data_IF_053017972321
#
_entry.id   IF_053017972321
#
_cell.length_a   1.000
_cell.length_b   1.000
_cell.length_c   1.000
_cell.angle_alpha   90.00
_cell.angle_beta   90.00
_cell.angle_gamma   90.00
#
_symmetry.space_group_name_H-M   'P 1'
#
loop_
_entity.id
_entity.type
_entity.pdbx_description
1 polymer ?
#
# COMPACT_ATOMS: atom_id res chain seq x y z
N UNK A 1 17.65 -11.44 10.92
CA UNK A 1 18.15 -11.67 9.44
C UNK A 1 18.97 -10.62 8.98
N UNK A 2 20.50 -11.00 8.42
CA UNK A 2 21.42 -9.94 8.06
C UNK A 2 20.96 -10.11 6.08
N UNK A 3 20.94 -8.29 6.17
CA UNK A 3 20.99 -7.94 4.70
C UNK A 3 22.03 -7.69 4.40
N UNK A 4 22.65 -7.64 3.40
CA UNK A 4 23.74 -7.46 2.21
C UNK A 4 23.57 -6.98 0.81
N UNK A 5 23.50 -5.95 0.96
CA UNK A 5 22.96 -5.50 -0.74
C UNK A 5 24.64 -4.63 -1.49
N UNK A 6 25.36 -5.45 -1.71
CA UNK A 6 26.18 -5.45 -2.40
C UNK A 6 26.00 -4.76 -4.04
N UNK A 7 26.18 -3.54 -4.15
CA UNK A 7 25.92 -2.95 -5.16
C UNK A 7 26.85 -2.81 -6.38
N UNK A 8 28.07 -3.53 -6.12
CA UNK A 8 29.34 -3.74 -6.59
C UNK A 8 30.07 -2.79 -7.24
N UNK A 9 29.86 -1.25 -5.99
CA UNK A 9 30.43 -0.16 -6.26
C UNK A 9 31.33 -0.14 -4.38
N UNK A 10 31.78 -0.95 -4.17
CA UNK A 10 32.10 -0.96 -2.52
C UNK A 10 31.23 -0.42 -1.68
N UNK A 11 29.97 0.70 -2.13
CA UNK A 11 29.36 0.52 -0.70
C UNK A 11 28.03 -0.83 -0.24
N UNK A 12 28.24 -1.38 0.26
CA UNK A 12 27.72 -2.50 1.20
C UNK A 12 26.48 -1.91 2.04
N UNK A 13 25.40 -2.61 2.01
CA UNK A 13 24.29 -1.53 2.83
C UNK A 13 24.39 -2.56 3.63
N UNK A 14 25.01 -2.66 4.68
CA UNK A 14 24.52 -4.25 5.81
C UNK A 14 23.64 -3.43 6.47
N UNK A 15 22.59 -3.99 6.62
CA UNK A 15 21.83 -3.99 8.37
C UNK A 15 21.40 -5.09 8.39
N UNK A 16 21.35 -4.95 9.55
CA UNK A 16 20.76 -6.23 10.73
C UNK A 16 19.50 -5.73 11.14
N UNK A 17 18.20 -6.83 10.58
CA UNK A 17 16.93 -6.38 11.34
C UNK A 17 16.53 -7.69 12.12
N UNK A 18 16.11 -7.18 13.26
CA UNK A 18 14.91 -8.72 14.39
C UNK A 18 13.65 -7.64 14.11
N UNK A 19 12.69 -8.77 14.19
CA UNK A 19 11.56 -8.75 13.85
C UNK A 19 10.42 -9.28 14.82
N UNK A 20 9.92 -8.82 15.71
CA UNK A 20 8.92 -9.34 16.51
C UNK A 20 6.90 -9.33 15.98
N UNK A 21 6.79 -9.54 15.64
CA UNK A 21 4.96 -9.21 14.86
C UNK A 21 4.16 -9.85 15.73
N UNK A 22 3.06 -9.54 16.13
CA UNK A 22 2.11 -10.07 16.60
C UNK A 22 0.94 -9.57 15.95
N UNK A 23 -0.08 -10.91 15.32
CA UNK A 23 -1.32 -10.83 14.68
C UNK A 23 -2.55 -11.35 14.71
N UNK A 24 -3.73 -10.68 15.00
CA UNK A 24 -5.00 -11.29 15.69
C UNK A 24 -5.56 -11.13 14.39
N UNK A 25 -6.02 -12.35 13.95
CA UNK A 25 -7.74 -12.09 13.09
C UNK A 25 -8.72 -12.08 13.44
N UNK A 26 -9.70 -12.06 12.71
CA UNK A 26 -11.27 -11.90 13.56
C UNK A 26 -12.35 -12.49 12.61
N UNK A 27 -13.18 -13.16 12.37
CA UNK A 27 -14.47 -12.89 11.14
C UNK A 27 -15.69 -12.98 11.95
N UNK A 28 -16.88 -12.49 11.34
CA UNK A 28 -18.12 -12.46 12.01
C UNK A 28 -19.29 -12.33 10.85
N UNK A 29 -20.73 -13.07 11.47
CA UNK A 29 -21.89 -12.61 10.34
C UNK A 29 -22.46 -11.80 11.28
N UNK A 30 -23.03 -11.09 10.23
CA UNK A 30 -24.22 -10.45 10.82
C UNK A 30 -25.30 -9.73 10.11
N UNK A 31 -26.60 -9.79 10.39
CA UNK A 31 -27.92 -9.52 9.43
C UNK A 31 -28.15 -7.99 8.63
N UNK A 32 -26.81 -6.94 9.06
CA UNK A 32 -27.06 -5.74 8.71
C UNK A 32 -26.72 -5.84 7.64
N UNK A 33 -27.89 -4.29 6.83
CA UNK A 33 -27.55 -4.21 5.06
C UNK A 33 -27.82 -5.45 4.29
N UNK A 34 -28.35 -6.50 4.43
CA UNK A 34 -28.85 -7.57 3.88
C UNK A 34 -28.28 -8.42 4.47
N UNK A 35 -27.51 -8.82 5.36
CA UNK A 35 -26.48 -9.80 5.78
C UNK A 35 -25.06 -9.53 5.08
N UNK A 36 -24.16 -9.83 6.43
CA UNK A 36 -22.77 -9.66 5.57
C UNK A 36 -21.81 -10.62 6.49
N UNK A 37 -20.52 -10.75 5.74
CA UNK A 37 -19.44 -11.20 6.34
C UNK A 37 -18.25 -10.26 6.82
N UNK A 38 -17.83 -9.93 7.81
CA UNK A 38 -16.90 -9.39 8.18
C UNK A 38 -15.46 -10.18 8.56
N UNK A 39 -14.52 -9.45 8.12
CA UNK A 39 -13.01 -10.23 8.55
C UNK A 39 -12.41 -9.48 8.39
N UNK A 40 -11.09 -9.74 9.25
CA UNK A 40 -9.34 -8.91 9.11
C UNK A 40 -8.71 -9.33 9.84
N UNK A 41 -8.06 -8.63 10.21
CA UNK A 41 -6.60 -8.61 11.48
C UNK A 41 -6.04 -7.07 11.94
N UNK A 42 -5.57 -7.14 12.91
CA UNK A 42 -4.90 -6.25 13.72
C UNK A 42 -3.67 -6.59 13.96
N UNK A 43 -2.63 -6.39 13.47
CA UNK A 43 -0.85 -6.40 13.61
C UNK A 43 -0.29 -5.44 14.44
N UNK A 44 0.32 -5.91 14.62
CA UNK A 44 1.75 -5.18 15.83
C UNK A 44 2.57 -5.54 15.18
N UNK A 45 3.95 -4.36 14.99
CA UNK A 45 5.12 -5.09 14.69
C UNK A 45 6.30 -4.48 15.66
N UNK A 46 6.89 -4.98 16.03
CA UNK A 46 8.23 -4.23 16.59
C UNK A 46 9.37 -4.37 15.76
N UNK A 47 10.18 -3.52 15.65
CA UNK A 47 11.45 -3.50 14.82
C UNK A 47 12.88 -3.02 15.76
N UNK A 48 13.57 -3.48 15.29
CA UNK A 48 15.11 -3.18 15.84
C UNK A 48 15.86 -3.39 14.37
N UNK A 49 16.37 -2.36 13.68
CA UNK A 49 17.39 -2.22 12.75
C UNK A 49 18.66 -1.60 13.08
N UNK A 50 19.75 -1.99 13.25
CA UNK A 50 21.54 -2.01 13.62
C UNK A 50 21.97 -1.88 12.12
N UNK A 51 22.40 -0.40 12.13
CA UNK A 51 22.48 -0.47 10.52
C UNK A 51 24.84 0.29 11.35
N UNK A 52 24.98 -0.18 12.46
CA UNK A 52 25.87 0.05 13.18
C UNK A 52 27.49 -0.39 12.74
N UNK A 53 27.57 -1.31 11.97
CA UNK A 53 28.44 -2.72 11.53
C UNK A 53 29.01 -1.49 9.92
N UNK A 54 28.25 -0.76 9.49
CA UNK A 54 28.52 0.21 8.22
C UNK A 54 28.72 1.66 8.86
N UNK A 55 29.73 2.20 8.96
CA UNK A 55 29.54 3.70 9.78
C UNK A 55 29.24 4.72 9.00
N UNK A 56 29.20 4.86 7.52
CA UNK A 56 29.03 4.84 6.18
C UNK A 56 27.21 5.27 6.17
N UNK A 57 26.77 4.03 6.34
CA UNK A 57 25.33 3.76 6.04
C UNK A 57 24.67 4.48 7.61
N UNK A 58 25.06 4.46 8.52
CA UNK A 58 24.92 4.63 9.98
C UNK A 58 24.76 6.60 9.72
N UNK A 59 25.93 7.07 9.27
CA UNK A 59 25.61 8.61 9.36
C UNK A 59 24.91 8.93 8.36
N UNK A 60 24.57 8.39 7.26
CA UNK A 60 23.82 8.92 6.30
C UNK A 60 22.45 8.34 6.68
N UNK A 61 21.79 7.72 7.64
CA UNK A 61 20.35 7.40 8.05
C UNK A 61 20.28 8.29 8.83
N UNK A 62 21.36 8.98 10.22
CA UNK A 62 21.23 9.86 11.06
C UNK A 62 20.54 11.22 10.66
N UNK A 63 21.36 11.48 9.68
CA UNK A 63 21.07 12.48 8.37
C UNK A 63 19.77 12.89 8.03
N UNK A 64 19.53 11.59 7.69
CA UNK A 64 18.21 11.31 7.06
C UNK A 64 17.06 10.90 7.83
N UNK A 65 16.26 9.88 7.35
CA UNK A 65 14.98 9.07 8.22
C UNK A 65 15.65 8.52 9.81
N UNK A 66 16.89 8.51 10.06
CA UNK A 66 16.76 7.90 11.34
C UNK A 66 16.53 6.71 11.93
N UNK A 67 16.12 5.78 10.80
CA UNK A 67 15.69 4.50 10.91
C UNK A 67 15.99 3.46 11.69
N UNK A 68 17.64 3.94 12.06
CA UNK A 68 18.29 2.95 13.20
C UNK A 68 17.79 3.18 14.71
N UNK A 69 17.85 1.33 15.09
CA UNK A 69 17.16 1.84 16.19
C UNK A 69 15.67 0.82 16.49
N UNK A 70 15.09 1.25 17.68
CA UNK A 70 13.87 0.37 17.59
C UNK A 70 12.65 1.14 16.92
N UNK A 71 12.05 0.32 16.04
CA UNK A 71 10.72 1.28 15.57
C UNK A 71 9.28 0.41 15.83
N UNK A 72 8.19 1.04 15.97
CA UNK A 72 7.20 0.20 15.76
C UNK A 72 5.76 0.81 14.96
N UNK A 73 5.15 -0.55 14.57
CA UNK A 73 4.13 -0.15 14.08
C UNK A 73 2.67 -1.24 14.28
N UNK A 74 1.44 -0.20 13.96
CA UNK A 74 0.50 -0.85 13.67
C UNK A 74 -0.18 -1.08 12.57
N UNK A 75 -0.96 -1.64 12.35
CA UNK A 75 -1.71 -2.58 10.74
C UNK A 75 -3.12 -2.64 10.95
N UNK A 76 -4.14 -2.20 10.48
CA UNK A 76 -5.46 -3.02 10.55
C UNK A 76 -5.97 -2.74 9.35
N UNK A 77 -6.16 -4.22 8.83
CA UNK A 77 -6.60 -4.67 7.88
C UNK A 77 -8.54 -5.12 8.23
N UNK A 78 -9.53 -4.50 7.59
CA UNK A 78 -11.14 -4.92 7.42
C UNK A 78 -11.88 -4.85 5.96
N UNK A 79 -12.62 -6.08 6.30
CA UNK A 79 -12.88 -6.46 4.94
C UNK A 79 -14.56 -6.65 5.41
N UNK A 80 -15.32 -6.32 4.48
CA UNK A 80 -16.90 -6.78 4.60
C UNK A 80 -17.66 -7.08 3.28
N UNK A 81 -18.49 -8.01 3.29
CA UNK A 81 -18.73 -8.55 2.32
C UNK A 81 -20.00 -9.10 2.18
N UNK A 82 -21.21 -7.97 1.16
CA UNK A 82 -22.65 -7.91 2.05
C UNK A 82 -22.95 -8.54 0.40
N UNK A 83 -24.11 -9.52 0.58
CA UNK A 83 -24.52 -9.97 -0.54
C UNK A 83 -25.86 -9.10 -0.64
N UNK A 84 -25.96 -7.91 -1.65
CA UNK A 84 -27.22 -7.09 -2.15
C UNK A 84 -28.13 -8.02 -2.74
N UNK A 85 -27.89 -8.74 -3.82
CA UNK A 85 -28.85 -9.55 -4.37
C UNK A 85 -28.53 -11.16 -4.25
N UNK A 86 -29.15 -11.85 -5.50
CA UNK A 86 -28.61 -13.23 -5.64
C UNK A 86 -27.51 -13.08 -6.94
N UNK A 87 -27.47 -12.06 -7.32
CA UNK A 87 -26.09 -12.23 -8.36
C UNK A 87 -24.93 -10.90 -7.80
N UNK A 88 -25.51 -10.35 -7.11
CA UNK A 88 -24.47 -9.12 -6.80
C UNK A 88 -24.14 -8.67 -5.71
N UNK A 89 -22.67 -8.83 -5.30
CA UNK A 89 -22.06 -8.86 -3.76
C UNK A 89 -21.16 -7.21 -3.92
N UNK A 90 -21.55 -6.48 -2.42
CA UNK A 90 -20.34 -5.24 -2.19
C UNK A 90 -19.52 -5.98 -1.25
N UNK A 91 -18.41 -5.54 -1.63
CA UNK A 91 -16.68 -5.74 -1.09
C UNK A 91 -16.49 -4.44 -0.63
N UNK A 92 -16.44 -4.15 1.16
CA UNK A 92 -15.88 -3.00 1.04
C UNK A 92 -14.44 -3.19 2.05
N UNK A 93 -13.36 -2.85 1.35
CA UNK A 93 -12.04 -2.74 2.37
C UNK A 93 -11.46 -1.96 2.98
N UNK A 94 -10.42 -2.05 4.01
CA UNK A 94 -10.07 -0.73 4.42
C UNK A 94 -9.00 -2.02 4.78
N UNK A 95 -7.39 -1.15 4.76
CA UNK A 95 -6.19 -1.25 4.97
C UNK A 95 -5.48 -0.26 5.53
N UNK A 96 -5.20 -0.35 7.04
CA UNK A 96 -4.11 1.15 7.28
C UNK A 96 -3.30 0.84 8.01
N UNK A 97 -2.19 1.86 8.31
CA UNK A 97 -0.55 1.67 9.13
C UNK A 97 -0.56 2.67 9.79
N UNK A 98 0.08 2.69 10.62
CA UNK A 98 0.46 3.62 11.98
C UNK A 98 1.65 3.64 12.55
N UNK A 99 2.61 4.25 12.41
CA UNK A 99 3.42 3.95 12.36
C UNK A 99 4.47 4.96 13.67
N UNK A 100 4.96 4.61 14.35
CA UNK A 100 5.81 5.53 15.45
C UNK A 100 6.78 6.39 15.28
N UNK A 101 7.40 5.79 14.35
CA UNK A 101 8.80 6.76 14.06
C UNK A 101 9.04 6.29 12.22
N UNK A 102 10.05 7.13 12.04
CA UNK A 102 10.27 6.29 10.41
C UNK A 102 10.75 4.90 9.86
N UNK A 103 10.07 4.63 8.86
CA UNK A 103 9.90 3.02 8.86
C UNK A 103 10.94 2.91 7.54
N UNK A 104 11.74 1.67 8.02
CA UNK A 104 12.14 1.43 6.64
C UNK A 104 11.78 1.05 5.47
N UNK A 105 12.43 1.08 4.18
CA UNK A 105 11.57 1.33 3.21
C UNK A 105 10.28 -0.17 2.76
N UNK A 106 10.90 -1.14 3.30
CA UNK A 106 10.35 -2.81 3.13
C UNK A 106 9.60 -2.45 3.79
N UNK A 107 9.13 -1.85 5.31
CA UNK A 107 8.20 -1.58 6.06
C UNK A 107 6.42 -0.32 5.84
N UNK A 108 7.20 0.13 4.63
CA UNK A 108 6.40 1.13 4.48
C UNK A 108 5.07 0.64 3.95
N UNK A 109 4.16 1.12 4.08
CA UNK A 109 2.74 1.28 3.21
C UNK A 109 2.63 1.91 1.97
N UNK A 110 2.92 1.17 0.30
CA UNK A 110 2.47 2.11 -0.77
C UNK A 110 0.85 1.88 -1.12
N UNK A 111 0.32 3.35 -1.62
CA UNK A 111 -0.70 3.36 -1.82
C UNK A 111 -1.46 2.87 -3.59
N UNK A 112 -0.22 2.59 -4.23
CA UNK A 112 -0.36 2.48 -5.52
C UNK A 112 0.05 0.70 -5.86
N UNK A 113 -0.75 0.09 -6.94
CA UNK A 113 -0.78 -1.18 -7.50
C UNK A 113 -2.07 -2.00 -7.53
N UNK A 114 -1.85 -2.80 -7.92
CA UNK A 114 -3.30 -3.95 -7.97
C UNK A 114 -4.23 -3.99 -6.61
N UNK A 115 -3.63 -4.79 -5.84
CA UNK A 115 -4.17 -4.68 -4.50
C UNK A 115 -4.35 -3.31 -3.61
N UNK A 116 -4.10 -2.61 -4.21
CA UNK A 116 -3.93 -0.71 -3.46
C UNK A 116 -4.83 -0.31 -4.57
N UNK A 117 -4.47 1.17 -4.59
CA UNK A 117 -5.08 2.07 -5.62
C UNK A 117 -4.72 1.94 -7.05
N UNK A 118 -5.55 1.28 -7.18
CA UNK A 118 -5.49 0.55 -9.05
C UNK A 118 -5.17 1.10 -10.08
N UNK A 119 -5.16 2.78 -10.40
CA UNK A 119 -5.48 3.14 -11.35
C UNK A 119 -3.84 3.71 -11.37
N UNK A 120 -2.95 3.91 -10.35
CA UNK A 120 -1.72 4.13 -10.09
C UNK A 120 -0.48 2.94 -9.43
N UNK A 121 0.64 3.08 -10.63
CA UNK A 121 1.53 1.98 -10.40
C UNK A 121 1.65 1.07 -9.00
N UNK A 122 2.76 0.29 -8.96
CA UNK A 122 3.18 -0.12 -7.72
C UNK A 122 3.85 0.37 -7.94
N UNK A 123 4.08 0.43 -6.29
CA UNK A 123 4.84 1.37 -5.16
C UNK A 123 4.64 2.85 -5.18
N UNK A 124 4.06 3.06 -6.13
CA UNK A 124 3.42 4.93 -6.06
C UNK A 124 3.08 5.04 -4.04
N UNK A 125 3.14 6.22 -4.05
CA UNK A 125 3.61 6.90 -2.71
C UNK A 125 3.78 5.74 -1.34
N UNK A 126 4.87 5.02 -1.11
CA UNK A 126 5.52 4.71 -0.29
C UNK A 126 5.27 5.41 0.88
N UNK A 127 4.65 5.14 2.17
CA UNK A 127 5.12 6.03 3.33
C UNK A 127 5.36 5.14 4.91
N UNK A 128 5.04 5.97 6.06
CA UNK A 128 5.24 5.32 6.96
C UNK A 128 4.23 4.87 7.45
N UNK A 129 2.94 5.77 7.64
CA UNK A 129 1.44 5.86 8.35
C UNK A 129 0.54 5.98 6.48
N UNK A 130 -0.89 5.50 6.67
CA UNK A 130 -1.72 5.70 5.63
C UNK A 130 -2.78 4.68 6.05
N UNK A 131 -3.56 4.75 4.66
CA UNK A 131 -4.43 4.18 4.71
C UNK A 131 -5.02 3.99 3.52
N UNK A 132 -5.66 2.83 2.98
CA UNK A 132 -6.26 2.33 1.48
C UNK A 132 -7.82 2.25 2.31
N UNK A 133 -8.50 2.52 1.01
CA UNK A 133 -10.22 2.15 1.29
C UNK A 133 -10.62 1.82 -0.15
N UNK A 134 -11.43 0.65 -0.42
CA UNK A 134 -11.72 0.16 -1.46
C UNK A 134 -13.72 -0.21 -1.19
N UNK A 135 -13.94 0.16 -2.59
CA UNK A 135 -15.67 -0.64 -2.42
C UNK A 135 -15.89 -1.05 -3.53
N UNK A 136 -15.95 -2.06 -3.46
CA UNK A 136 -15.80 -2.77 -5.07
C UNK A 136 -17.65 -3.64 -5.00
N UNK A 137 -18.46 -3.28 -6.52
CA UNK A 137 -19.31 -3.90 -6.47
C UNK A 137 -19.46 -4.98 -7.86
N UNK A 138 -19.83 -6.24 -7.03
CA UNK A 138 -19.15 -7.47 -7.81
C UNK A 138 -20.39 -7.80 -8.30
N UNK A 139 -20.80 -8.36 -9.38
CA UNK A 139 -21.66 -8.95 -10.05
C UNK A 139 -21.64 -10.38 -10.97
N UNK A 140 -21.82 -10.95 -11.09
CA UNK A 140 -22.08 -12.42 -11.76
C UNK A 140 -23.06 -12.01 -13.13
N UNK A 141 -22.61 -12.39 -13.99
CA UNK A 141 -22.90 -12.11 -15.91
C UNK A 141 -23.63 -13.30 -16.13
N UNK A 142 -22.92 -13.99 -16.89
CA UNK A 142 -23.51 -15.11 -17.30
C UNK A 142 -22.51 -16.05 -17.45
N UNK A 143 -22.23 -17.39 -17.23
CA UNK A 143 -21.30 -18.43 -17.43
C UNK A 143 -20.32 -18.14 -16.62
N UNK A 144 -20.35 -17.65 -15.48
CA UNK A 144 -19.92 -17.54 -13.87
C UNK A 144 -18.75 -16.66 -14.28
N UNK A 145 -18.88 -15.34 -15.45
CA UNK A 145 -18.46 -14.51 -15.92
C UNK A 145 -18.37 -13.16 -14.79
N UNK A 146 -17.48 -13.00 -13.79
CA UNK A 146 -17.53 -11.72 -13.05
C UNK A 146 -17.24 -10.62 -13.29
N UNK A 147 -17.94 -9.66 -13.19
CA UNK A 147 -17.67 -7.88 -13.40
C UNK A 147 -17.62 -7.18 -12.24
N UNK A 148 -17.11 -6.39 -11.82
CA UNK A 148 -16.52 -5.84 -10.32
C UNK A 148 -16.25 -4.17 -11.02
N UNK A 149 -17.03 -3.36 -10.70
CA UNK A 149 -17.04 -2.11 -10.43
C UNK A 149 -16.36 -1.82 -9.19
N UNK A 150 -15.17 -0.98 -9.47
CA UNK A 150 -14.46 -0.13 -8.26
C UNK A 150 -13.80 1.55 -8.20
N UNK A 151 -14.54 1.36 -6.90
CA UNK A 151 -13.75 3.13 -6.56
C UNK A 151 -12.20 2.40 -5.26
N UNK A 152 -11.78 3.39 -5.53
CA UNK A 152 -9.87 2.80 -4.51
C UNK A 152 -9.79 4.49 -4.22
N UNK A 153 -9.44 4.91 -2.78
CA UNK A 153 -9.10 5.72 -1.99
C UNK A 153 -7.98 5.37 -1.06
N UNK A 154 -6.52 6.41 -1.20
CA UNK A 154 -5.60 5.92 -0.28
C UNK A 154 -4.71 7.16 0.26
N UNK A 155 -4.27 7.81 1.59
CA UNK A 155 -4.21 9.12 2.05
C UNK A 155 -3.00 8.42 2.29
N UNK A 156 -1.59 9.07 2.66
CA UNK A 156 -0.22 8.61 3.08
C UNK A 156 0.25 9.59 3.75
N UNK A 157 1.06 9.54 4.79
CA UNK A 157 2.25 10.44 4.91
C UNK A 157 3.37 9.37 5.04
N UNK A 158 4.54 10.45 4.20
CA UNK A 158 5.27 9.78 3.63
C UNK A 158 6.47 9.34 4.74
N UNK A 159 6.63 10.48 5.78
CA UNK A 159 7.95 10.39 6.84
C UNK A 159 7.00 10.64 8.08
N UNK A 160 6.88 9.70 9.00
CA UNK A 160 6.40 10.43 10.75
C UNK A 160 7.48 11.30 11.14
N UNK A 161 8.42 11.23 11.12
CA UNK A 161 9.49 12.41 11.39
C UNK A 161 10.07 13.22 9.96
N UNK A 162 10.10 14.37 9.86
CA UNK A 162 10.84 15.16 8.96
C UNK A 162 12.42 15.30 9.27
N UNK A 163 13.45 15.62 8.46
CA UNK A 163 14.41 15.89 8.82
C UNK A 163 14.59 17.73 7.55
N UNK A 164 15.94 18.14 7.87
CA UNK A 164 15.96 18.86 6.94
C UNK A 164 16.24 18.38 5.49
N UNK A 165 15.96 19.22 4.71
CA UNK A 165 16.01 19.05 3.34
C UNK A 165 15.66 17.30 2.83
N UNK A 166 14.54 17.12 3.49
CA UNK A 166 14.12 15.92 3.26
C UNK A 166 13.25 15.20 2.37
N UNK A 167 12.99 16.47 1.61
CA UNK A 167 12.14 16.64 0.01
C UNK A 167 12.87 17.49 -1.27
N UNK A 168 14.62 17.86 -1.17
CA UNK A 168 15.14 18.57 -1.49
C UNK A 168 15.17 18.23 -3.17
N UNK A 169 15.25 16.78 -3.59
CA UNK A 169 14.77 16.43 -4.56
C UNK A 169 13.79 16.92 -5.91
N UNK A 170 12.27 17.41 -4.80
CA UNK A 170 11.23 17.70 -5.56
C UNK A 170 10.44 18.58 -3.91
N UNK A 171 10.54 20.11 -3.94
CA UNK A 171 10.53 20.66 -3.39
C UNK A 171 9.07 21.71 -3.22
N UNK A 172 8.25 20.82 -3.82
CA UNK A 172 6.55 20.76 -3.85
C UNK A 172 6.30 19.60 -3.58
N UNK A 173 6.90 18.25 -2.85
CA UNK A 173 6.54 17.33 -2.94
C UNK A 173 5.75 17.69 -1.42
N UNK A 174 4.59 17.14 -0.76
CA UNK A 174 3.85 17.37 0.51
C UNK A 174 4.20 16.45 1.17
N UNK A 175 4.49 16.14 2.35
CA UNK A 175 4.43 14.82 3.04
C UNK A 175 3.27 14.23 3.20
N UNK A 176 2.40 15.14 3.01
CA UNK A 176 0.69 14.09 2.99
C UNK A 176 -0.41 14.74 1.68
N UNK A 177 -0.83 13.53 1.51
CA UNK A 177 -1.46 13.41 0.33
C UNK A 177 -2.34 12.32 -0.14
N UNK A 178 -3.14 12.20 -1.43
CA UNK A 178 -4.01 10.88 -1.64
C UNK A 178 -4.12 10.65 -2.68
N UNK A 179 -3.75 9.67 -3.19
CA UNK A 179 -4.40 8.71 -4.64
C UNK A 179 -5.81 8.39 -4.82
N UNK A 180 -6.63 8.42 -6.01
CA UNK A 180 -7.73 8.19 -6.36
C UNK A 180 -7.91 7.60 -7.41
N UNK A 181 -8.84 6.68 -8.01
CA UNK A 181 -9.04 6.11 -9.19
C UNK A 181 -10.41 5.04 -8.84
N UNK A 182 -10.45 4.68 -9.89
CA UNK A 182 -11.88 4.14 -10.29
C UNK A 182 -12.04 3.01 -11.26
N UNK A 183 -12.67 2.07 -11.34
CA UNK A 183 -12.43 1.32 -12.68
C UNK A 183 -13.55 0.40 -12.86
N UNK A 184 -12.92 -0.65 -13.61
CA UNK A 184 -13.82 -1.82 -14.13
C UNK A 184 -12.44 -3.30 -14.31
N UNK A 185 -12.98 -4.38 -13.89
CA UNK A 185 -12.44 -5.67 -14.10
C UNK A 185 -13.46 -6.57 -14.28
N UNK A 186 -13.34 -7.89 -15.39
CA UNK A 186 -13.87 -9.00 -15.92
C UNK A 186 -12.93 -9.83 -15.34
N UNK A 187 -13.22 -10.64 -14.27
CA UNK A 187 -13.18 -12.33 -14.89
C UNK A 187 -13.62 -13.49 -14.77
N UNK A 188 -12.22 -13.84 -16.17
CA UNK A 188 -13.33 -15.20 -16.87
C UNK A 188 -12.89 -16.00 -16.71
N UNK A 189 -13.30 -17.26 -15.99
CA UNK A 189 -12.97 -18.81 -16.40
C UNK A 189 -13.04 -18.92 -17.50
N UNK A 190 -11.37 -19.43 -18.10
CA UNK A 190 -11.85 -20.08 -19.83
C UNK A 190 -11.74 -21.98 -19.74
N UNK A 191 -11.02 -22.29 -18.18
CA UNK A 191 -11.08 -24.12 -18.58
C UNK A 191 -11.31 -24.22 -16.68
N UNK A 192 -11.55 -25.44 -16.79
CA UNK A 192 -11.81 -25.35 -15.24
C UNK A 192 -11.06 -25.02 -13.71
N UNK A 193 -9.72 -25.12 -14.55
CA UNK A 193 -8.13 -24.58 -13.76
C UNK A 193 -7.54 -22.97 -14.01
N UNK A 194 -8.45 -22.47 -14.91
CA UNK A 194 -7.92 -21.19 -15.27
C UNK A 194 -9.26 -19.77 -15.68
N UNK A 195 -8.07 -18.91 -14.53
CA UNK A 195 -9.47 -17.58 -14.81
C UNK A 195 -8.32 -16.53 -15.22
N UNK A 196 -8.57 -15.84 -15.92
CA UNK A 196 -7.87 -14.40 -16.62
C UNK A 196 -8.91 -13.17 -15.82
N UNK A 197 -8.32 -12.41 -15.60
CA UNK A 197 -8.55 -11.62 -14.95
C UNK A 197 -8.27 -10.10 -15.44
N UNK A 198 -8.93 -8.96 -16.27
CA UNK A 198 -8.78 -7.80 -16.96
C UNK A 198 -8.78 -6.88 -15.70
N UNK A 199 -8.63 -5.77 -15.75
CA UNK A 199 -8.79 -4.36 -15.16
C UNK A 199 -8.38 -3.47 -15.75
N UNK A 200 -9.38 -2.55 -15.56
CA UNK A 200 -9.26 -1.29 -16.72
C UNK A 200 -9.43 -0.01 -15.27
N UNK A 201 -8.19 0.73 -15.10
CA UNK A 201 -8.75 1.55 -14.02
C UNK A 201 -8.79 3.01 -14.20
N UNK A 202 -8.99 3.95 -13.95
CA UNK A 202 -8.17 5.49 -14.33
C UNK A 202 -8.45 6.63 -13.17
N UNK A 203 -7.20 7.30 -13.04
CA UNK A 203 -7.14 8.51 -12.14
C UNK A 203 -8.76 9.28 -11.98
N UNK A 204 -8.75 9.76 -10.70
CA UNK A 204 -9.92 10.99 -10.66
C UNK A 204 -9.13 12.25 -10.78
N UNK A 205 -7.70 12.05 -9.96
CA UNK A 205 -6.89 13.20 -9.71
C UNK A 205 -5.40 12.97 -9.87
N UNK A 206 -4.43 14.62 -10.22
CA UNK A 206 -3.56 14.43 -10.48
C UNK A 206 -2.63 13.13 -9.36
N UNK A 207 -1.61 12.78 -9.25
CA UNK A 207 -0.77 12.64 -8.44
C UNK A 207 0.09 13.44 -7.88
N UNK A 208 -0.03 13.82 -6.18
CA UNK A 208 0.52 14.93 -6.11
C UNK A 208 1.79 14.27 -5.29
N UNK A 209 2.32 13.37 -5.42
CA UNK A 209 3.43 12.65 -5.49
C UNK A 209 4.39 12.66 -6.56
N UNK A 210 3.71 13.03 -7.74
CA UNK A 210 4.62 13.32 -8.77
C UNK A 210 5.99 13.43 -8.66
N UNK A 211 6.60 13.25 -9.83
CA UNK A 211 8.13 13.54 -9.87
C UNK A 211 8.41 15.30 -10.21
N UNK A 212 9.68 15.69 -10.27
CA UNK A 212 9.59 16.96 -11.21
C UNK A 212 8.91 17.50 -12.47
N UNK A 213 8.97 16.44 -13.25
CA UNK A 213 9.10 16.14 -14.41
C UNK A 213 7.16 15.88 -14.81
N UNK A 214 6.41 15.42 -13.76
CA UNK A 214 5.12 15.24 -13.69
C UNK A 214 4.77 13.52 -13.72
N UNK A 215 5.19 13.05 -13.53
CA UNK A 215 5.28 11.74 -13.42
C UNK A 215 4.64 11.01 -12.67
N UNK A 216 4.95 10.13 -12.80
CA UNK A 216 4.32 9.16 -11.77
C UNK A 216 5.97 7.79 -11.27
N UNK A 217 5.81 7.15 -10.69
CA UNK A 217 7.33 5.92 -10.30
C UNK A 217 7.21 5.36 -11.44
N UNK A 218 6.69 5.15 -12.29
CA UNK A 218 7.04 4.43 -13.74
C UNK A 218 7.41 5.08 -14.95
N UNK A 219 7.37 6.33 -14.77
CA UNK A 219 8.09 7.49 -15.79
C UNK A 219 7.20 7.80 -16.44
N UNK A 220 5.93 7.73 -16.47
CA UNK A 220 4.65 7.77 -16.94
C UNK A 220 3.67 9.18 -16.27
N UNK A 221 3.36 10.05 -17.57
CA UNK A 221 2.44 10.99 -17.12
C UNK A 221 0.82 11.05 -17.57
N UNK A 222 0.24 11.42 -16.72
CA UNK A 222 -1.06 11.34 -16.73
C UNK A 222 -1.85 11.66 -17.92
N UNK A 223 -0.80 12.32 -19.27
CA UNK A 223 -1.90 12.47 -20.34
C UNK A 223 -1.21 10.78 -21.03
N UNK A 224 -0.16 10.05 -20.60
CA UNK A 224 0.24 8.70 -21.02
C UNK A 224 -1.01 7.46 -21.03
N UNK A 225 -1.90 7.66 -20.07
CA UNK A 225 -2.72 6.26 -19.59
C UNK A 225 -4.27 7.30 -19.69
#
# INVERSE_FOLDING_TARGET
NKYVNDLGTGNNSDKDVWKSIFNLGFDSRDDKLGGGINYGSFGLTLARIDLTDNPSNWSTDQAGADNNGRNFKGTLNLNRLNKLTSKTNMLLKFNGQLAADNLDGADQLSLGGPSAVRAYPSNEAAGDSGFIASVELKRNLFKNVESTLFYDYGKIKLHKKLWNDWNSTNTALKNNYHLQGYGVSVGIPIFNNFNVNASFARKISHNSGRDISGNDVDGLSWQDR
#
